data_IF_518221649217
#
_entry.id   IF_518221649217
#
_cell.length_a   1.000
_cell.length_b   1.000
_cell.length_c   1.000
_cell.angle_alpha   90.00
_cell.angle_beta   90.00
_cell.angle_gamma   90.00
#
_symmetry.space_group_name_H-M   'P 1'
#
loop_
_entity.id
_entity.type
_entity.pdbx_description
1 polymer ?
#
# COMPACT_ATOMS: atom_id res chain seq x y z
N UNK A 1 11.40 -9.35 -49.51
CA UNK A 1 12.09 -9.03 -48.52
C UNK A 1 11.36 -7.36 -48.47
N UNK A 2 11.03 -6.60 -49.54
CA UNK A 2 10.26 -5.64 -48.94
C UNK A 2 9.28 -5.40 -48.74
N UNK A 3 8.36 -6.50 -49.31
CA UNK A 3 7.12 -6.67 -49.04
C UNK A 3 6.98 -7.19 -47.81
N UNK A 4 7.49 -8.32 -47.02
CA UNK A 4 7.34 -8.31 -45.41
C UNK A 4 7.70 -6.98 -44.40
N UNK A 5 8.30 -6.10 -44.81
CA UNK A 5 8.83 -4.60 -44.20
C UNK A 5 7.36 -3.99 -44.35
N UNK A 6 6.98 -4.05 -45.41
CA UNK A 6 5.88 -2.78 -45.41
C UNK A 6 4.11 -4.09 -45.18
N UNK A 7 4.59 -4.90 -45.04
CA UNK A 7 3.83 -5.95 -44.64
C UNK A 7 3.38 -5.57 -42.82
N UNK A 8 4.89 -5.84 -42.41
CA UNK A 8 5.08 -5.52 -40.69
C UNK A 8 4.76 -3.59 -40.33
N UNK A 9 5.00 -3.02 -41.44
CA UNK A 9 4.99 -1.22 -40.99
C UNK A 9 2.90 -1.25 -41.09
N UNK A 10 2.31 -2.01 -41.93
CA UNK A 10 0.73 -1.84 -42.61
C UNK A 10 0.26 -2.63 -41.06
N UNK A 11 0.74 -3.02 -40.76
CA UNK A 11 0.01 -4.18 -39.68
C UNK A 11 0.52 -3.50 -38.01
N UNK A 12 1.06 -2.66 -37.93
CA UNK A 12 1.53 -1.93 -36.52
C UNK A 12 0.09 -1.31 -36.43
N UNK A 13 -1.28 -1.10 -37.01
CA UNK A 13 -2.44 -0.59 -36.38
C UNK A 13 -3.75 -2.17 -36.88
N UNK A 14 -3.28 -3.10 -36.56
CA UNK A 14 -4.56 -4.40 -36.16
C UNK A 14 -5.09 -4.19 -35.37
N UNK A 15 -6.62 -3.05 -36.04
CA UNK A 15 -7.77 -2.91 -35.30
C UNK A 15 -8.68 -4.33 -35.31
N UNK A 16 -8.69 -5.17 -35.13
CA UNK A 16 -9.81 -6.30 -35.35
C UNK A 16 -11.14 -5.85 -34.28
N UNK A 17 -11.96 -5.51 -35.26
CA UNK A 17 -13.16 -4.56 -34.45
C UNK A 17 -14.47 -5.40 -34.72
N UNK A 18 -14.71 -6.59 -34.20
CA UNK A 18 -16.20 -6.83 -34.07
C UNK A 18 -16.88 -6.09 -33.05
N UNK A 19 -18.58 -5.91 -33.17
CA UNK A 19 -19.51 -5.93 -32.16
C UNK A 19 -19.34 -5.74 -30.71
N UNK A 20 -18.18 -7.49 -31.09
CA UNK A 20 -18.04 -7.98 -29.36
C UNK A 20 -16.52 -7.44 -29.00
N UNK A 21 -15.82 -7.50 -29.42
CA UNK A 21 -14.39 -7.61 -29.65
C UNK A 21 -13.88 -6.62 -30.56
N UNK A 22 -12.40 -6.20 -29.59
CA UNK A 22 -11.86 -4.60 -30.35
C UNK A 22 -10.26 -5.16 -29.50
N UNK A 23 -9.55 -6.46 -30.45
CA UNK A 23 -7.72 -5.55 -30.42
C UNK A 23 -7.01 -4.56 -30.92
N UNK A 24 -6.30 -4.19 -29.92
CA UNK A 24 -5.07 -3.14 -30.44
C UNK A 24 -3.33 -3.14 -30.18
N UNK A 25 -2.84 -2.56 -30.90
CA UNK A 25 -1.33 -2.54 -30.86
C UNK A 25 -0.65 -1.14 -30.34
N UNK A 26 -1.75 -0.49 -29.49
CA UNK A 26 -1.75 0.89 -29.27
C UNK A 26 -1.03 0.59 -27.97
N UNK A 27 -0.41 1.61 -27.55
CA UNK A 27 0.48 1.66 -26.24
C UNK A 27 -0.75 2.06 -25.11
N UNK A 28 -0.65 1.43 -23.99
CA UNK A 28 -1.28 1.51 -22.93
C UNK A 28 -1.72 3.14 -22.11
N UNK A 29 0.05 3.94 -22.32
CA UNK A 29 0.29 4.94 -22.09
C UNK A 29 -0.95 5.91 -23.05
N UNK A 30 -1.52 5.73 -23.86
CA UNK A 30 -2.07 6.26 -24.99
C UNK A 30 -3.37 5.86 -25.23
N UNK A 31 -4.87 5.47 -25.30
CA UNK A 31 -5.86 5.01 -25.87
C UNK A 31 -6.40 5.53 -26.36
N UNK A 32 -6.26 6.10 -27.69
CA UNK A 32 -7.21 7.21 -28.19
C UNK A 32 -8.25 6.46 -28.80
N UNK A 33 -8.14 5.51 -29.24
CA UNK A 33 -9.34 4.68 -29.82
C UNK A 33 -10.62 4.31 -28.75
N UNK A 34 -10.42 4.54 -27.93
CA UNK A 34 -11.56 4.24 -26.21
C UNK A 34 -12.01 5.69 -26.01
N UNK A 35 -13.16 5.97 -25.82
CA UNK A 35 -13.82 7.28 -25.34
C UNK A 35 -13.80 7.33 -23.60
N UNK A 36 -13.69 8.30 -22.87
CA UNK A 36 -13.76 8.28 -21.53
C UNK A 36 -14.83 7.94 -21.14
N UNK A 37 -14.67 7.28 -20.02
CA UNK A 37 -15.73 6.53 -19.19
C UNK A 37 -16.73 5.55 -19.68
N UNK A 38 -16.24 4.70 -20.77
CA UNK A 38 -17.06 3.78 -21.50
C UNK A 38 -16.60 1.95 -20.65
N UNK A 39 -15.33 2.11 -19.84
CA UNK A 39 -15.13 0.74 -19.72
C UNK A 39 -15.57 0.58 -18.25
N UNK A 40 -16.24 -0.42 -18.29
CA UNK A 40 -16.91 -1.32 -16.56
C UNK A 40 -15.63 -1.80 -15.82
N UNK A 41 -15.03 -2.45 -16.17
CA UNK A 41 -14.02 -3.64 -15.94
C UNK A 41 -12.53 -3.10 -16.40
N UNK A 42 -10.89 -3.26 -15.77
CA UNK A 42 -10.12 -3.53 -16.39
C UNK A 42 -9.14 -4.28 -15.68
N UNK A 43 -8.72 -5.50 -16.21
CA UNK A 43 -7.87 -6.58 -15.96
C UNK A 43 -6.32 -6.08 -16.46
N UNK A 44 -5.16 -5.91 -16.03
CA UNK A 44 -4.02 -5.69 -16.23
C UNK A 44 -2.56 -6.93 -15.67
N UNK A 45 -2.47 -6.75 -16.43
CA UNK A 45 -0.74 -7.48 -16.09
C UNK A 45 0.60 -6.58 -16.73
N UNK A 46 1.05 -5.84 -16.25
CA UNK A 46 1.63 -4.83 -16.09
C UNK A 46 3.20 -5.69 -15.83
N UNK A 47 4.20 -5.02 -16.92
CA UNK A 47 5.85 -5.24 -16.78
C UNK A 47 6.20 -5.18 -15.68
N UNK A 48 6.77 -6.56 -15.22
CA UNK A 48 7.36 -6.52 -13.73
C UNK A 48 8.82 -5.56 -13.36
N UNK A 49 9.13 -4.36 -14.19
CA UNK A 49 10.56 -4.02 -13.97
C UNK A 49 11.53 -4.26 -14.47
N UNK A 50 12.34 -4.18 -13.57
CA UNK A 50 13.43 -5.11 -14.11
C UNK A 50 14.01 -6.69 -14.63
N UNK A 51 12.68 -7.44 -14.58
CA UNK A 51 12.51 -8.97 -14.81
C UNK A 51 13.13 -9.33 -16.44
N UNK A 52 12.33 -8.71 -17.84
CA UNK A 52 12.81 -8.95 -18.93
C UNK A 52 12.67 -7.36 -19.63
N UNK A 53 13.60 -7.58 -20.72
CA UNK A 53 13.88 -6.58 -21.12
C UNK A 53 13.18 -7.31 -22.59
N UNK A 54 12.23 -6.49 -22.82
CA UNK A 54 11.42 -7.26 -24.55
C UNK A 54 12.22 -6.33 -25.67
N UNK A 55 12.19 -5.33 -25.33
CA UNK A 55 13.09 -5.44 -26.68
C UNK A 55 14.16 -5.72 -26.96
N UNK A 56 15.03 -6.19 -26.07
CA UNK A 56 16.47 -6.99 -26.29
C UNK A 56 15.81 -8.21 -26.61
N UNK A 57 15.34 -8.65 -26.42
CA UNK A 57 15.13 -10.10 -26.77
C UNK A 57 14.50 -10.05 -27.79
N UNK A 58 13.84 -9.20 -28.48
CA UNK A 58 13.52 -9.19 -29.89
C UNK A 58 14.30 -8.37 -30.84
N UNK A 59 16.26 -7.93 -30.39
CA UNK A 59 16.69 -7.28 -31.33
C UNK A 59 17.54 -7.74 -32.42
N UNK A 60 17.57 -9.47 -32.33
CA UNK A 60 18.24 -10.41 -33.35
C UNK A 60 16.85 -10.09 -34.43
N UNK A 61 15.81 -10.20 -34.18
CA UNK A 61 14.64 -10.16 -35.40
C UNK A 61 14.97 -8.75 -35.70
N UNK A 62 14.47 -7.74 -34.98
CA UNK A 62 14.51 -6.18 -35.48
C UNK A 62 15.53 -6.08 -36.58
N UNK A 63 16.57 -6.40 -35.67
CA UNK A 63 18.15 -6.29 -36.73
C UNK A 63 18.07 -6.66 -38.18
N UNK A 64 17.16 -8.12 -38.42
CA UNK A 64 17.12 -8.89 -39.34
C UNK A 64 16.20 -8.44 -40.87
N UNK A 65 15.09 -7.70 -39.85
CA UNK A 65 14.01 -6.93 -40.55
C UNK A 65 13.87 -5.36 -40.64
N UNK A 66 15.01 -4.83 -40.14
CA UNK A 66 15.56 -2.93 -40.03
C UNK A 66 13.94 -2.53 -39.97
N UNK A 67 13.71 -3.23 -38.63
CA UNK A 67 12.49 -2.56 -37.94
C UNK A 67 12.82 -2.46 -35.95
N UNK A 68 12.87 -1.62 -35.49
CA UNK A 68 13.26 -1.51 -34.37
C UNK A 68 11.96 -0.42 -33.39
N UNK A 69 12.12 -1.58 -32.01
CA UNK A 69 10.97 -1.33 -31.43
C UNK A 69 11.54 -0.35 -31.03
N UNK A 70 10.29 1.14 -30.82
CA UNK A 70 10.79 2.14 -29.50
C UNK A 70 10.43 1.95 -28.37
N UNK A 71 12.27 1.70 -27.56
CA UNK A 71 12.17 1.37 -26.31
C UNK A 71 11.84 2.33 -25.26
N UNK A 72 11.97 3.47 -26.17
CA UNK A 72 11.99 4.81 -25.37
C UNK A 72 10.68 4.36 -23.84
N UNK A 73 9.45 4.55 -24.26
CA UNK A 73 8.08 3.98 -23.76
C UNK A 73 8.08 2.93 -22.91
N UNK A 74 9.27 1.82 -23.11
CA UNK A 74 9.42 0.68 -22.53
C UNK A 74 8.57 0.76 -21.15
N UNK A 75 8.09 0.15 -19.81
CA UNK A 75 7.76 -0.21 -19.01
C UNK A 75 8.95 -0.68 -17.95
N UNK A 76 9.88 -0.27 -18.06
CA UNK A 76 11.09 -1.33 -17.57
C UNK A 76 12.13 -0.99 -17.15
N UNK A 77 12.80 -1.33 -15.88
CA UNK A 77 13.87 -0.89 -15.29
C UNK A 77 15.63 -1.59 -15.64
N UNK A 78 16.04 -0.82 -16.29
CA UNK A 78 17.37 -0.87 -16.65
C UNK A 78 18.55 0.02 -16.81
N UNK A 79 19.38 -0.21 -16.22
CA UNK A 79 20.27 0.86 -15.75
C UNK A 79 21.00 0.82 -17.17
N UNK A 80 21.53 -0.13 -18.06
CA UNK A 80 21.63 0.36 -19.73
C UNK A 80 21.05 1.31 -20.09
N UNK A 81 20.20 1.65 -20.04
CA UNK A 81 19.03 2.58 -20.84
C UNK A 81 18.86 3.90 -19.61
N UNK A 82 19.07 3.86 -19.08
CA UNK A 82 18.73 4.78 -17.53
C UNK A 82 17.63 4.64 -17.65
N UNK A 83 17.20 3.42 -17.30
CA UNK A 83 16.01 2.81 -16.92
C UNK A 83 15.97 3.23 -15.44
N UNK A 84 15.89 3.94 -14.19
CA UNK A 84 15.47 3.90 -13.19
C UNK A 84 14.28 3.11 -12.81
N UNK A 85 13.79 3.42 -11.20
CA UNK A 85 12.44 2.98 -10.85
C UNK A 85 11.26 4.06 -10.60
N UNK A 86 12.06 5.38 -10.62
CA UNK A 86 11.00 7.03 -11.20
C UNK A 86 11.00 6.61 -12.26
N UNK A 87 11.61 6.07 -13.67
CA UNK A 87 10.69 6.59 -14.90
C UNK A 87 10.11 5.24 -14.91
N UNK A 88 10.17 4.09 -14.30
CA UNK A 88 9.39 2.63 -14.39
C UNK A 88 7.80 3.01 -13.62
N UNK A 89 8.17 3.66 -12.54
CA UNK A 89 6.89 4.30 -12.02
C UNK A 89 6.47 6.00 -13.15
N UNK A 90 6.60 6.73 -13.54
CA UNK A 90 5.96 7.65 -14.63
C UNK A 90 5.46 7.10 -15.70
N UNK A 91 5.97 5.39 -16.20
CA UNK A 91 5.39 5.48 -17.20
C UNK A 91 4.16 4.53 -16.78
N UNK A 92 4.12 3.95 -15.59
CA UNK A 92 2.88 2.84 -15.01
C UNK A 92 1.86 4.17 -14.79
N UNK A 93 2.74 5.70 -14.24
CA UNK A 93 1.55 6.06 -13.39
C UNK A 93 0.52 6.74 -15.30
N UNK A 94 1.30 6.86 -16.19
CA UNK A 94 0.94 7.31 -17.28
C UNK A 94 -0.17 6.16 -17.84
N UNK A 95 0.17 5.22 -18.16
CA UNK A 95 -0.27 4.14 -18.35
C UNK A 95 -2.07 3.91 -17.66
N UNK A 96 -1.99 3.90 -16.47
CA UNK A 96 -2.67 4.29 -15.21
C UNK A 96 -3.82 5.24 -14.96
N UNK A 97 -3.31 6.28 -15.73
CA UNK A 97 -4.21 7.64 -15.86
C UNK A 97 -5.04 7.73 -17.07
N UNK A 98 -4.77 6.96 -17.90
CA UNK A 98 -5.32 6.56 -19.12
C UNK A 98 -6.53 4.96 -18.33
N UNK A 99 -6.05 4.38 -18.00
CA UNK A 99 -6.96 3.61 -17.61
C UNK A 99 -7.97 4.12 -16.85
N UNK A 100 -7.89 5.30 -15.79
CA UNK A 100 -8.73 6.44 -14.87
C UNK A 100 -9.44 7.07 -16.04
N UNK A 101 -9.48 7.20 -17.41
CA UNK A 101 -9.62 8.16 -18.04
C UNK A 101 -10.55 7.50 -18.67
N UNK A 102 -10.31 6.25 -19.44
CA UNK A 102 -11.36 5.42 -20.05
C UNK A 102 -12.50 4.82 -19.17
N UNK A 103 -12.15 4.38 -17.99
CA UNK A 103 -13.15 3.32 -16.60
C UNK A 103 -14.29 4.54 -16.03
N UNK A 104 -15.72 3.64 -16.09
CA UNK A 104 -16.43 4.58 -15.72
C UNK A 104 -15.98 4.71 -14.30
N UNK A 105 -16.31 5.64 -13.63
CA UNK A 105 -16.88 6.25 -12.37
C UNK A 105 -17.45 4.97 -11.27
N UNK A 106 -17.10 4.75 -10.13
CA UNK A 106 -16.96 3.26 -9.10
C UNK A 106 -16.76 1.58 -10.08
N UNK A 107 -16.27 1.89 -10.63
CA UNK A 107 -15.47 0.48 -11.52
C UNK A 107 -14.19 0.05 -10.98
N UNK A 108 -13.80 -1.18 -11.09
CA UNK A 108 -12.97 -1.46 -10.59
C UNK A 108 -11.49 -1.98 -11.66
N UNK A 109 -10.62 -2.22 -11.33
CA UNK A 109 -9.46 -2.44 -11.85
C UNK A 109 -8.48 -3.04 -11.28
N UNK A 110 -8.07 -4.58 -11.85
CA UNK A 110 -7.14 -5.66 -11.12
C UNK A 110 -5.89 -5.40 -11.47
N UNK A 111 -4.42 -5.51 -11.35
CA UNK A 111 -3.48 -5.32 -11.47
C UNK A 111 -2.65 -6.72 -11.06
N UNK A 112 -2.46 -7.85 -11.84
CA UNK A 112 -1.47 -8.75 -11.50
C UNK A 112 0.04 -7.92 -11.42
N UNK A 113 0.44 -8.52 -10.50
CA UNK A 113 2.11 -8.19 -10.13
C UNK A 113 3.28 -9.24 -9.68
N UNK A 114 3.79 -9.51 -10.71
CA UNK A 114 4.95 -10.77 -10.03
C UNK A 114 6.48 -9.77 -10.31
N UNK A 115 6.69 -9.32 -8.70
CA UNK A 115 8.15 -8.90 -8.35
C UNK A 115 8.19 -9.50 -6.95
N UNK A 116 9.61 -9.76 -6.74
CA UNK A 116 9.96 -10.11 -5.26
C UNK A 116 10.25 -8.74 -4.82
N UNK A 117 10.99 -7.50 -5.08
CA UNK A 117 11.03 -6.03 -4.63
C UNK A 117 9.99 -5.57 -3.93
N UNK A 118 10.14 -5.36 -3.15
CA UNK A 118 9.05 -3.79 -2.13
C UNK A 118 8.89 -2.51 -2.92
N UNK A 119 10.31 -2.21 -3.24
CA UNK A 119 10.08 -0.65 -3.81
C UNK A 119 9.82 -1.18 -5.21
N UNK A 120 9.64 -1.93 -5.93
CA UNK A 120 8.65 -1.84 -7.39
C UNK A 120 7.34 -1.94 -7.20
N UNK A 121 6.96 -2.58 -5.98
CA UNK A 121 5.47 -2.68 -5.22
C UNK A 121 4.56 -1.54 -5.05
N UNK A 122 5.59 -0.89 -4.19
CA UNK A 122 5.29 0.88 -3.61
C UNK A 122 5.23 1.35 -4.68
N UNK A 123 5.92 1.42 -6.15
CA UNK A 123 5.65 2.10 -7.37
C UNK A 123 4.99 2.33 -7.64
N UNK A 124 4.04 1.23 -8.38
CA UNK A 124 3.02 0.57 -8.32
C UNK A 124 2.32 1.23 -7.93
N UNK A 125 2.04 1.16 -6.43
CA UNK A 125 0.89 1.47 -5.82
C UNK A 125 0.86 3.14 -5.92
N UNK A 126 1.70 3.57 -5.56
CA UNK A 126 2.30 4.78 -5.93
C UNK A 126 1.13 5.47 -7.32
N UNK A 127 1.82 5.34 -8.14
CA UNK A 127 1.25 4.92 -9.53
C UNK A 127 0.20 5.08 -9.78
N UNK A 128 -0.73 4.09 -9.11
CA UNK A 128 -2.57 4.15 -9.16
C UNK A 128 -2.96 5.06 -8.27
N UNK A 129 -2.13 5.31 -7.12
CA UNK A 129 -2.60 6.29 -6.08
C UNK A 129 -2.62 7.85 -6.98
N UNK A 130 -1.50 8.27 -7.66
CA UNK A 130 -1.56 9.43 -8.05
C UNK A 130 -2.20 9.42 -9.30
N UNK A 131 -3.00 8.60 -10.58
CA UNK A 131 -3.77 8.30 -10.97
C UNK A 131 -4.95 8.76 -10.91
N UNK A 132 -5.26 8.81 -9.35
CA UNK A 132 -6.62 8.58 -9.01
C UNK A 132 -6.97 7.01 -8.44
N UNK A 133 -6.75 6.42 -8.81
CA UNK A 133 -7.44 4.94 -8.12
C UNK A 133 -7.23 4.77 -6.28
N UNK A 134 -8.09 3.60 -5.80
CA UNK A 134 -8.29 3.51 -4.31
C UNK A 134 -7.52 2.39 -4.43
N UNK A 135 -6.68 1.98 -3.83
CA UNK A 135 -6.83 0.58 -3.77
C UNK A 135 -6.94 -0.35 -2.41
N UNK A 136 -8.58 -1.10 -2.96
CA UNK A 136 -8.74 -1.58 -1.64
C UNK A 136 -8.18 -3.06 -1.38
N UNK A 137 -7.66 -4.37 -2.14
CA UNK A 137 -7.59 -5.04 -1.28
C UNK A 137 -6.05 -5.12 -2.10
N UNK A 138 -5.09 -5.91 -1.74
CA UNK A 138 -4.29 -6.43 -2.26
C UNK A 138 -3.78 -8.01 -1.71
N UNK A 139 -4.26 -8.85 -2.58
CA UNK A 139 -4.19 -10.29 -2.10
C UNK A 139 -2.94 -11.15 -2.78
N UNK A 140 -2.39 -12.03 -2.52
CA UNK A 140 -1.49 -13.72 -2.84
C UNK A 140 -2.24 -14.46 -3.80
N UNK A 141 -1.80 -14.93 -5.03
CA UNK A 141 -2.10 -15.55 -5.72
C UNK A 141 -1.27 -16.99 -5.77
N UNK A 142 -1.66 -17.95 -5.37
CA UNK A 142 -0.76 -19.29 -5.08
C UNK A 142 -1.14 -19.86 -6.38
N UNK A 143 0.10 -19.54 -7.19
CA UNK A 143 0.11 -20.71 -8.66
C UNK A 143 0.83 -22.02 -7.96
N UNK A 144 -0.23 -23.10 -8.08
CA UNK A 144 -0.05 -24.26 -7.35
C UNK A 144 1.33 -25.34 -8.41
N UNK A 145 1.30 -24.76 -9.50
CA UNK A 145 2.34 -25.26 -10.19
C UNK A 145 3.51 -24.22 -10.49
N UNK A 146 4.64 -24.96 -10.23
CA UNK A 146 6.16 -23.96 -10.11
C UNK A 146 6.69 -23.90 -11.78
N UNK A 147 7.40 -23.43 -11.91
CA UNK A 147 8.00 -23.13 -13.00
C UNK A 147 9.44 -23.95 -12.61
N UNK A 148 10.38 -23.98 -13.96
CA UNK A 148 11.38 -25.02 -13.95
C UNK A 148 12.94 -24.09 -12.84
N UNK A 149 12.37 -22.85 -13.60
CA UNK A 149 13.40 -21.85 -12.30
C UNK A 149 12.97 -21.78 -11.13
N UNK A 150 11.53 -22.06 -10.28
CA UNK A 150 11.31 -22.08 -8.85
C UNK A 150 12.04 -22.67 -8.05
N UNK A 151 12.96 -23.97 -8.38
CA UNK A 151 13.62 -24.67 -7.46
C UNK A 151 14.63 -24.34 -6.25
N UNK A 152 15.32 -23.38 -7.52
CA UNK A 152 16.57 -23.00 -6.65
C UNK A 152 17.09 -22.07 -6.19
N UNK A 153 16.07 -21.18 -5.69
CA UNK A 153 16.13 -19.93 -4.81
C UNK A 153 15.31 -19.75 -3.65
N UNK A 154 16.13 -19.74 -2.26
CA UNK A 154 15.48 -19.65 -1.07
C UNK A 154 14.93 -18.79 -0.35
N UNK A 155 14.98 -17.45 -0.68
CA UNK A 155 15.14 -16.06 -0.28
C UNK A 155 14.15 -15.37 -0.89
N UNK A 156 13.57 -15.51 -2.06
CA UNK A 156 12.47 -14.40 -2.39
C UNK A 156 11.20 -14.67 -2.05
N UNK A 157 10.58 -14.07 -1.42
CA UNK A 157 8.46 -13.95 -1.51
C UNK A 157 8.45 -14.14 -3.15
N UNK A 158 7.93 -15.20 -3.41
CA UNK A 158 7.75 -15.46 -4.59
C UNK A 158 6.40 -15.81 -4.81
N UNK A 159 5.42 -14.79 -4.23
CA UNK A 159 3.83 -14.90 -4.37
C UNK A 159 3.61 -13.57 -5.60
N UNK A 160 2.68 -14.25 -6.28
CA UNK A 160 1.59 -13.19 -7.10
C UNK A 160 0.57 -12.28 -6.57
N UNK A 161 1.06 -11.06 -6.26
CA UNK A 161 0.04 -10.25 -6.09
C UNK A 161 -0.95 -9.70 -6.89
N UNK A 162 -2.10 -9.32 -6.05
CA UNK A 162 -3.28 -9.59 -7.15
C UNK A 162 -3.92 -8.16 -6.69
N UNK A 163 -3.49 -6.86 -7.28
CA UNK A 163 -4.07 -5.10 -6.44
C UNK A 163 -5.42 -5.13 -6.82
N UNK A 164 -6.34 -4.87 -6.14
CA UNK A 164 -7.75 -4.57 -6.64
C UNK A 164 -8.10 -2.99 -6.00
N UNK A 165 -8.18 -2.31 -7.16
CA UNK A 165 -8.25 -0.92 -7.03
C UNK A 165 -9.60 -0.22 -7.44
N UNK A 166 -10.22 0.67 -7.05
CA UNK A 166 -11.50 1.08 -8.04
C UNK A 166 -11.28 2.41 -8.09
N UNK A 167 -12.10 3.19 -9.30
CA UNK A 167 -12.11 4.55 -9.73
C UNK A 167 -13.08 5.39 -8.75
N UNK A 168 -12.99 6.62 -7.44
CA UNK A 168 -14.34 6.98 -7.46
C UNK A 168 -15.53 6.93 -7.90
N UNK A 169 -16.72 6.94 -7.64
CA UNK A 169 -17.72 7.46 -8.15
C UNK A 169 -17.85 9.22 -8.15
N UNK A 170 -17.11 9.98 -8.20
CA UNK A 170 -17.23 11.53 -8.22
C UNK A 170 -17.82 11.70 -6.54
N UNK A 171 -18.58 11.09 -6.13
CA UNK A 171 -19.37 12.01 -5.00
C UNK A 171 -18.58 12.10 -3.93
N UNK A 172 -17.45 10.59 -3.89
CA UNK A 172 -16.49 11.04 -2.63
C UNK A 172 -15.47 12.21 -2.71
N UNK A 173 -15.20 12.66 -4.30
CA UNK A 173 -14.32 13.67 -4.21
C UNK A 173 -14.94 15.12 -3.73
N UNK A 174 -15.95 15.07 -4.46
CA UNK A 174 -16.90 16.56 -4.18
C UNK A 174 -16.89 16.87 -3.01
N UNK A 175 -17.63 15.79 -1.68
CA UNK A 175 -17.69 15.62 -0.34
C UNK A 175 -16.37 16.00 0.28
N UNK A 176 -15.41 15.38 -0.35
CA UNK A 176 -13.97 15.37 0.31
C UNK A 176 -13.56 16.90 -0.04
N UNK A 177 -13.88 17.48 -1.28
CA UNK A 177 -13.43 18.65 -1.18
C UNK A 177 -14.05 20.05 -0.29
N UNK A 178 -15.51 19.45 0.11
CA UNK A 178 -16.68 20.02 0.75
C UNK A 178 -15.98 20.24 2.47
N UNK A 179 -15.55 18.97 2.80
CA UNK A 179 -15.22 18.43 4.12
C UNK A 179 -13.77 17.97 4.57
N UNK A 180 -12.76 18.60 3.60
CA UNK A 180 -11.46 18.20 3.43
C UNK A 180 -10.88 18.49 5.01
N UNK A 181 -10.34 18.02 5.59
CA UNK A 181 -9.42 18.04 7.00
C UNK A 181 -10.73 18.64 8.63
N UNK A 182 -11.97 18.16 8.05
CA UNK A 182 -12.92 17.83 9.18
C UNK A 182 -13.14 16.47 9.86
N UNK A 183 -14.14 16.34 10.85
CA UNK A 183 -14.19 14.99 11.33
C UNK A 183 -14.85 14.39 10.94
N UNK A 184 -15.89 14.36 9.78
CA UNK A 184 -17.23 14.73 8.86
C UNK A 184 -16.59 13.50 7.95
N UNK A 185 -15.37 14.08 7.21
CA UNK A 185 -14.69 13.27 6.12
C UNK A 185 -14.32 12.64 6.71
N UNK A 186 -13.72 12.00 8.03
CA UNK A 186 -12.87 11.22 8.34
C UNK A 186 -13.82 9.57 8.58
N UNK A 187 -14.92 10.39 9.28
CA UNK A 187 -16.13 9.13 8.97
C UNK A 187 -16.38 8.22 7.38
N UNK A 188 -16.93 9.46 6.73
CA UNK A 188 -17.10 9.46 5.46
C UNK A 188 -16.42 8.23 4.63
N UNK A 189 -14.79 8.63 4.81
CA UNK A 189 -13.97 7.70 4.14
C UNK A 189 -14.33 6.59 4.86
N UNK A 190 -14.26 5.98 6.26
CA UNK A 190 -14.31 4.84 7.03
C UNK A 190 -15.25 4.37 6.30
N UNK A 191 -16.70 4.95 5.99
CA UNK A 191 -17.73 4.04 5.40
C UNK A 191 -17.20 3.94 3.75
N UNK A 192 -16.70 4.56 3.58
CA UNK A 192 -16.81 4.49 2.23
C UNK A 192 -15.41 3.46 2.11
N UNK A 193 -14.44 2.76 2.94
CA UNK A 193 -13.89 2.29 2.98
C UNK A 193 -14.32 0.93 3.06
N UNK A 194 -15.04 0.47 3.88
CA UNK A 194 -15.31 -0.40 4.11
C UNK A 194 -16.53 -1.46 3.41
N UNK A 195 -17.39 -0.52 2.94
CA UNK A 195 -18.38 -0.89 1.78
C UNK A 195 -17.66 -1.59 0.61
N UNK A 196 -16.50 -1.23 0.14
CA UNK A 196 -15.34 -1.63 -0.29
C UNK A 196 -14.93 -2.90 -0.16
N UNK A 197 -14.25 -3.07 1.11
CA UNK A 197 -13.75 -4.52 1.63
C UNK A 197 -15.16 -5.49 1.84
N UNK A 198 -14.18 -6.71 1.33
CA UNK A 198 -14.62 -7.85 0.94
C UNK A 198 -15.64 -8.33 2.70
N UNK A 199 -16.89 -8.81 2.55
CA UNK A 199 -17.71 -8.88 3.75
C UNK A 199 -17.07 -9.98 4.56
N UNK A 200 -16.27 -11.41 3.72
CA UNK A 200 -16.31 -12.73 4.04
C UNK A 200 -15.63 -13.45 3.62
N UNK A 201 -14.98 -14.06 4.12
CA UNK A 201 -13.10 -14.94 3.16
C UNK A 201 -13.48 -16.64 3.98
N UNK A 202 -13.56 -17.09 3.28
CA UNK A 202 -13.79 -18.48 3.71
C UNK A 202 -12.51 -19.13 2.75
N UNK A 203 -11.67 -19.67 3.80
CA UNK A 203 -10.24 -20.32 3.68
C UNK A 203 -10.00 -21.57 4.20
N UNK A 204 -10.22 -22.83 3.99
CA UNK A 204 -10.02 -24.34 4.28
C UNK A 204 -11.10 -24.43 5.43
N UNK A 205 -12.61 -24.04 5.12
CA UNK A 205 -13.53 -24.21 5.89
C UNK A 205 -13.71 -23.60 7.52
N UNK A 206 -12.52 -22.26 7.23
CA UNK A 206 -12.56 -21.05 8.66
C UNK A 206 -12.47 -19.84 7.71
N UNK A 207 -13.44 -19.22 8.74
CA UNK A 207 -13.27 -17.66 8.48
C UNK A 207 -11.80 -17.02 8.46
N UNK A 208 -11.28 -16.37 7.39
CA UNK A 208 -10.37 -15.53 7.54
C UNK A 208 -10.83 -14.17 8.06
N UNK A 209 -9.91 -13.93 8.94
CA UNK A 209 -9.53 -12.26 9.16
C UNK A 209 -9.52 -11.37 8.06
N UNK A 210 -10.08 -10.84 7.97
CA UNK A 210 -9.64 -9.66 7.18
C UNK A 210 -9.37 -7.99 7.81
N UNK A 211 -8.00 -8.41 7.62
CA UNK A 211 -6.89 -7.56 8.38
C UNK A 211 -7.49 -5.94 8.18
N UNK A 212 -8.02 -5.23 7.08
CA UNK A 212 -7.84 -4.19 6.86
C UNK A 212 -9.74 -3.84 7.52
N UNK A 213 -10.55 -4.82 7.37
CA UNK A 213 -11.36 -4.63 8.74
C UNK A 213 -11.27 -4.55 9.85
N UNK A 214 -9.97 -4.30 10.56
CA UNK A 214 -9.77 -3.93 12.02
C UNK A 214 -9.22 -2.34 12.49
N UNK A 215 -9.36 -2.20 13.41
CA UNK A 215 -9.28 -0.72 14.06
C UNK A 215 -8.48 0.01 13.14
N UNK A 216 -7.32 -0.41 13.88
CA UNK A 216 -5.92 -0.43 13.55
C UNK A 216 -4.93 0.06 12.04
N UNK A 217 -5.98 -0.89 11.07
CA UNK A 217 -5.78 -0.85 9.76
C UNK A 217 -6.67 0.60 9.08
N UNK A 218 -7.95 0.62 9.38
CA UNK A 218 -8.74 1.34 9.31
C UNK A 218 -8.50 2.99 9.76
N UNK A 219 -7.75 2.95 10.62
CA UNK A 219 -7.22 4.32 11.16
C UNK A 219 -5.84 4.45 10.05
N UNK A 220 -5.03 3.38 9.87
CA UNK A 220 -3.81 3.82 9.31
C UNK A 220 -4.02 4.05 7.82
N UNK A 221 -5.37 3.15 6.67
CA UNK A 221 -5.56 3.97 5.77
C UNK A 221 -6.25 4.93 5.84
N UNK A 222 -6.83 5.55 6.79
CA UNK A 222 -7.20 7.05 7.09
C UNK A 222 -6.35 8.19 6.91
N UNK A 223 -5.32 8.03 7.71
CA UNK A 223 -4.47 8.90 7.89
C UNK A 223 -3.67 8.54 6.21
N UNK A 224 -3.58 8.09 5.95
CA UNK A 224 -2.80 7.61 4.13
C UNK A 224 -3.60 8.64 3.71
N UNK A 225 -4.80 8.37 3.44
CA UNK A 225 -5.17 8.95 2.62
C UNK A 225 -5.17 10.45 3.06
N UNK A 226 -5.37 10.95 4.55
CA UNK A 226 -5.43 11.99 4.10
C UNK A 226 -4.05 13.10 3.78
N UNK A 227 -3.31 12.17 4.51
CA UNK A 227 -1.92 12.87 3.80
C UNK A 227 -1.55 12.94 2.72
N UNK A 228 -2.22 11.94 1.58
CA UNK A 228 -1.68 11.96 0.22
C UNK A 228 -2.38 13.08 -0.12
N UNK A 229 -3.72 13.73 0.10
CA UNK A 229 -4.25 14.61 -0.26
C UNK A 229 -3.37 15.99 0.33
N UNK A 230 -2.75 16.21 1.11
CA UNK A 230 -1.55 17.18 1.89
C UNK A 230 -2.97 17.68 2.97
N UNK A 231 -3.98 17.06 3.24
CA UNK A 231 -4.37 17.36 4.35
C UNK A 231 -3.88 17.11 5.66
N UNK A 232 -4.31 17.89 6.82
CA UNK A 232 -4.16 16.99 8.04
C UNK A 232 -4.87 16.62 8.68
N UNK A 233 -4.60 15.29 9.30
CA UNK A 233 -5.99 14.69 9.86
C UNK A 233 -6.82 15.03 11.16
N UNK A 234 -7.43 15.51 11.36
CA UNK A 234 -8.10 15.91 11.63
C UNK A 234 -9.02 15.84 13.49
N UNK A 235 -8.45 13.97 13.37
CA UNK A 235 -8.40 13.22 14.57
C UNK A 235 -7.60 12.65 15.26
N UNK A 236 -7.31 12.50 16.53
CA UNK A 236 -6.36 11.33 17.56
C UNK A 236 -6.60 10.29 16.95
N UNK A 237 -5.50 9.09 16.83
CA UNK A 237 -5.69 7.78 17.34
C UNK A 237 -6.62 7.32 18.55
N UNK A 238 -6.45 7.46 19.77
CA UNK A 238 -7.34 7.31 20.19
C UNK A 238 -8.88 8.14 20.53
N UNK A 239 -9.19 9.38 20.08
CA UNK A 239 -10.08 9.88 19.68
C UNK A 239 -11.06 8.68 18.30
N UNK A 240 -10.33 8.19 17.29
CA UNK A 240 -10.86 7.21 16.34
C UNK A 240 -11.11 6.38 17.19
N UNK A 241 -10.67 5.55 17.74
CA UNK A 241 -10.82 4.23 18.11
C UNK A 241 -12.08 4.40 19.21
N UNK A 242 -11.92 5.62 20.06
CA UNK A 242 -13.05 5.67 21.06
C UNK A 242 -14.84 5.53 19.77
N UNK A 243 -14.76 6.66 19.28
CA UNK A 243 -15.74 6.82 18.42
C UNK A 243 -15.89 5.75 17.09
N UNK A 244 -15.19 5.08 16.74
CA UNK A 244 -15.02 4.10 16.01
C UNK A 244 -15.94 2.72 16.32
N UNK A 245 -16.10 2.79 17.24
CA UNK A 245 -16.91 1.58 17.65
C UNK A 245 -18.22 2.29 18.52
N UNK A 246 -18.29 3.60 18.67
CA UNK A 246 -19.76 3.75 18.74
C UNK A 246 -20.79 3.42 17.07
N UNK A 247 -19.80 3.94 16.24
CA UNK A 247 -20.77 4.54 15.04
C UNK A 247 -20.51 2.76 14.04
N UNK A 248 -19.45 1.87 14.25
CA UNK A 248 -19.79 0.84 13.54
C UNK A 248 -19.63 -0.55 14.20
N UNK A 249 -20.50 -1.18 14.07
CA UNK A 249 -20.47 -2.66 14.81
C UNK A 249 -19.10 -3.54 14.71
N UNK A 250 -19.21 -4.08 16.02
CA UNK A 250 -17.84 -5.26 16.03
C UNK A 250 -18.32 -6.33 15.80
N UNK A 251 -17.72 -7.03 14.87
CA UNK A 251 -17.41 -8.48 15.26
C UNK A 251 -16.13 -9.44 15.25
N UNK A 252 -15.80 -10.36 15.56
CA UNK A 252 -14.77 -11.07 15.42
C UNK A 252 -13.39 -9.97 15.50
N UNK A 253 -13.28 -8.71 16.16
CA UNK A 253 -12.11 -7.84 16.31
C UNK A 253 -12.41 -7.32 14.86
N UNK A 254 -12.99 -7.37 13.82
CA UNK A 254 -13.67 -6.40 13.02
C UNK A 254 -14.52 -5.58 12.85
N UNK A 255 -14.95 -4.47 12.12
CA UNK A 255 -16.02 -3.43 11.81
C UNK A 255 -16.54 -3.39 10.88
N UNK A 256 -17.83 -3.51 10.37
CA UNK A 256 -18.83 -3.53 9.44
C UNK A 256 -20.21 -2.12 8.98
N UNK A 257 -20.25 -2.00 8.32
CA UNK A 257 -21.65 -1.48 8.37
C UNK A 257 -22.62 -2.08 9.05
N UNK A 258 -23.76 -1.49 9.29
CA UNK A 258 -24.82 -1.99 9.89
C UNK A 258 -25.52 -2.56 9.15
N UNK A 259 -25.69 -2.35 7.92
CA UNK A 259 -26.81 -2.98 7.08
C UNK A 259 -25.96 -4.76 6.47
N UNK A 260 -24.65 -4.42 6.72
CA UNK A 260 -23.42 -5.88 6.45
C UNK A 260 -23.63 -6.75 7.63
N UNK A 261 -24.30 -6.34 8.99
CA UNK A 261 -23.92 -7.39 10.22
C UNK A 261 -24.53 -8.30 9.76
N UNK A 262 -25.66 -8.67 9.34
CA UNK A 262 -27.08 -9.41 9.19
C UNK A 262 -26.65 -10.67 8.09
N UNK A 263 -26.17 -9.99 7.05
CA UNK A 263 -25.20 -11.04 6.00
C UNK A 263 -23.79 -11.74 6.34
N UNK A 264 -22.97 -10.95 7.71
CA UNK A 264 -21.78 -11.47 7.99
C UNK A 264 -22.13 -12.72 8.87
N UNK A 265 -23.25 -12.36 9.48
CA UNK A 265 -23.39 -13.12 10.80
C UNK A 265 -24.41 -14.68 10.79
N UNK A 266 -24.71 -14.62 8.82
CA UNK A 266 -24.99 -15.64 8.77
C UNK A 266 -24.49 -16.70 7.80
N UNK A 267 -23.36 -15.99 7.44
CA UNK A 267 -22.28 -16.55 6.61
C UNK A 267 -21.11 -17.32 7.94
N UNK A 268 -21.01 -16.66 9.35
CA UNK A 268 -20.36 -16.93 10.07
C UNK A 268 -21.32 -18.49 11.03
N UNK A 269 -22.05 -18.27 10.87
CA UNK A 269 -22.71 -19.59 11.28
C UNK A 269 -22.29 -20.91 10.81
N UNK A 270 -21.73 -20.96 9.24
CA UNK A 270 -21.67 -22.04 8.75
C UNK A 270 -20.14 -22.03 9.01
N UNK A 271 -19.63 -21.91 9.37
CA UNK A 271 -17.72 -21.62 9.53
C UNK A 271 -18.04 -22.43 10.96
N UNK A 272 -17.15 -23.45 11.02
CA UNK A 272 -16.69 -24.23 12.85
C UNK A 272 -15.71 -23.40 13.22
N UNK A 273 -14.82 -22.73 12.64
CA UNK A 273 -12.92 -22.03 13.32
C UNK A 273 -12.99 -20.61 12.51
N UNK A 274 -12.42 -19.82 13.39
CA UNK A 274 -11.68 -18.96 13.09
C UNK A 274 -10.20 -19.12 12.67
N UNK A 275 -9.59 -18.13 11.80
CA UNK A 275 -8.33 -18.48 11.24
C UNK A 275 -7.75 -17.19 11.17
N UNK A 276 -6.53 -17.32 12.43
CA UNK A 276 -5.70 -16.20 12.16
C UNK A 276 -4.58 -16.06 11.73
N UNK A 277 -4.33 -15.32 11.02
CA UNK A 277 -3.45 -14.83 9.88
C UNK A 277 -1.81 -14.61 10.91
N UNK A 278 -0.99 -15.36 9.75
CA UNK A 278 -0.09 -15.19 10.44
C UNK A 278 1.40 -14.17 10.14
N UNK A 279 0.85 -12.93 10.80
CA UNK A 279 2.12 -12.41 10.82
C UNK A 279 3.78 -12.37 11.02
N UNK A 280 4.75 -12.18 9.95
CA UNK A 280 5.77 -12.16 10.05
C UNK A 280 6.51 -10.37 10.33
N UNK A 281 7.43 -10.33 11.37
CA UNK A 281 7.79 -9.23 11.67
C UNK A 281 8.63 -8.78 10.97
N UNK A 282 9.30 -7.32 10.44
CA UNK A 282 10.12 -6.60 9.78
C UNK A 282 10.32 -5.49 10.41
N UNK A 283 9.55 -4.83 10.58
CA UNK A 283 9.46 -3.24 11.52
C UNK A 283 8.81 -3.47 12.79
N UNK A 284 9.05 -1.64 13.43
CA UNK A 284 8.17 -1.45 14.55
C UNK A 284 6.68 -2.08 14.10
N UNK A 285 6.15 -1.33 13.51
CA UNK A 285 5.01 -1.71 12.70
C UNK A 285 4.05 -2.73 12.88
N UNK A 286 5.00 -4.01 12.65
CA UNK A 286 4.50 -5.15 11.94
C UNK A 286 4.68 -5.74 13.72
N UNK A 287 5.72 -5.24 14.28
CA UNK A 287 5.50 -5.85 15.52
C UNK A 287 4.71 -5.40 16.57
N UNK A 288 4.17 -4.36 16.60
CA UNK A 288 2.57 -4.04 17.36
C UNK A 288 1.42 -4.16 16.58
N UNK A 289 1.33 -4.55 15.53
CA UNK A 289 0.39 -5.52 14.76
C UNK A 289 0.43 -7.05 15.34
N UNK A 290 1.72 -7.30 15.28
CA UNK A 290 1.92 -8.94 15.85
C UNK A 290 1.62 -9.12 17.51
N UNK A 291 1.73 -8.18 17.87
CA UNK A 291 1.61 -8.21 19.57
C UNK A 291 0.27 -7.72 19.82
N UNK A 292 -0.47 -6.97 19.05
CA UNK A 292 -2.06 -6.56 19.20
C UNK A 292 -2.51 -7.83 19.12
N UNK A 293 -1.95 -8.98 18.15
CA UNK A 293 -2.80 -10.24 17.48
C UNK A 293 -2.54 -11.41 18.54
N UNK A 294 -1.71 -11.28 19.32
CA UNK A 294 -1.29 -12.39 19.90
C UNK A 294 -1.88 -12.32 21.49
N UNK A 295 -1.84 -10.33 22.07
CA UNK A 295 -2.44 -10.40 23.33
C UNK A 295 -4.29 -9.96 23.18
N UNK A 296 -4.18 -10.26 21.95
CA UNK A 296 -6.20 -10.17 21.86
C UNK A 296 -6.81 -11.37 22.67
N UNK A 297 -5.74 -12.65 22.67
CA UNK A 297 -6.87 -14.19 23.02
C UNK A 297 -6.74 -13.87 24.31
N UNK A 298 -5.70 -13.77 24.80
CA UNK A 298 -5.24 -13.34 26.62
C UNK A 298 -3.85 -12.72 26.73
N UNK A 299 -3.60 -11.76 27.86
CA UNK A 299 -2.87 -11.37 28.75
C UNK A 299 -1.95 -12.53 28.69
N UNK A 300 -0.50 -11.81 28.26
CA UNK A 300 0.74 -12.64 28.61
C UNK A 300 1.88 -12.52 29.22
N UNK A 301 2.80 -12.82 29.65
CA UNK A 301 3.60 -12.17 30.21
C UNK A 301 4.79 -12.27 29.36
N UNK A 302 6.28 -11.17 29.46
CA UNK A 302 7.45 -11.22 28.70
C UNK A 302 8.30 -12.67 28.25
N UNK A 303 8.15 -13.76 29.08
CA UNK A 303 8.72 -14.85 28.76
C UNK A 303 8.02 -15.32 27.94
N UNK A 304 6.15 -15.24 27.80
CA UNK A 304 5.74 -16.26 26.93
C UNK A 304 5.64 -15.71 26.02
N UNK A 305 6.49 -13.71 25.46
CA UNK A 305 6.13 -13.36 24.38
C UNK A 305 7.45 -13.30 23.89
N UNK A 306 8.60 -13.81 24.46
CA UNK A 306 9.68 -13.50 23.75
C UNK A 306 9.72 -14.89 23.24
N UNK A 307 10.05 -16.32 23.19
CA UNK A 307 10.32 -17.00 22.57
C UNK A 307 9.61 -16.70 20.58
N UNK A 308 8.18 -16.11 21.12
CA UNK A 308 7.55 -16.10 19.86
C UNK A 308 7.83 -15.71 18.86
N UNK A 309 8.09 -14.10 19.77
CA UNK A 309 8.67 -13.03 18.42
C UNK A 309 9.94 -13.50 18.20
N UNK A 310 10.56 -13.99 18.78
CA UNK A 310 12.45 -14.57 18.21
C UNK A 310 11.33 -15.34 17.01
N UNK A 311 10.78 -16.10 17.20
CA UNK A 311 10.64 -16.97 15.58
C UNK A 311 9.95 -16.53 14.46
N UNK A 312 9.13 -15.05 14.80
CA UNK A 312 8.88 -14.33 13.47
C UNK A 312 9.38 -13.39 13.76
N UNK A 313 10.73 -12.90 14.26
CA UNK A 313 11.40 -11.96 13.53
C UNK A 313 12.61 -11.98 12.05
N UNK A 314 11.90 -11.14 11.20
CA UNK A 314 12.95 -11.01 10.36
C UNK A 314 13.16 -9.65 10.41
N UNK A 315 14.37 -9.06 10.60
CA UNK A 315 14.15 -7.58 11.05
C UNK A 315 14.97 -7.29 9.78
N UNK A 316 14.79 -6.01 8.86
CA UNK A 316 15.36 -5.11 7.93
C UNK A 316 16.54 -4.61 7.98
N UNK A 317 17.64 -4.34 7.39
CA UNK A 317 18.45 -4.00 7.70
C UNK A 317 18.73 -2.51 8.10
N UNK A 318 18.09 -1.87 7.28
CA UNK A 318 18.03 -0.15 7.56
C UNK A 318 17.01 -0.06 9.07
N UNK A 319 16.34 -0.86 9.43
CA UNK A 319 15.34 -0.72 10.49
C UNK A 319 16.16 -0.23 12.04
N UNK A 320 15.89 0.11 12.59
CA UNK A 320 16.81 0.42 14.17
C UNK A 320 15.57 -0.39 15.11
N UNK A 321 14.71 -1.23 15.32
CA UNK A 321 13.93 -1.70 16.19
C UNK A 321 14.01 -1.52 17.14
N UNK A 322 13.77 -0.86 18.13
CA UNK A 322 12.77 -0.74 19.37
C UNK A 322 13.42 -2.09 20.53
N UNK A 323 14.07 -2.60 21.54
CA UNK A 323 14.02 -3.75 22.19
C UNK A 323 12.34 -4.20 22.74
N UNK A 324 12.42 -5.45 22.21
CA UNK A 324 10.91 -6.12 22.46
C UNK A 324 9.82 -5.31 23.67
N UNK A 325 11.00 -5.39 24.99
CA UNK A 325 10.33 -4.89 26.13
C UNK A 325 9.95 -2.84 25.90
N UNK A 326 10.54 -2.84 25.26
CA UNK A 326 10.51 -0.71 24.96
C UNK A 326 9.33 -1.14 23.96
N UNK A 327 8.96 -1.90 23.32
CA UNK A 327 7.85 -1.40 22.59
C UNK A 327 6.85 -2.15 22.99
N UNK A 328 6.55 -3.09 24.12
CA UNK A 328 5.57 -3.26 24.85
C UNK A 328 5.09 -2.05 26.02
N UNK A 329 6.29 -1.46 26.24
CA UNK A 329 5.86 -0.44 27.07
C UNK A 329 5.29 0.72 26.83
N UNK A 330 5.71 0.87 25.65
CA UNK A 330 4.69 2.29 24.63
C UNK A 330 4.19 2.00 23.66
N UNK A 331 3.12 0.82 23.93
CA UNK A 331 2.10 0.35 23.25
C UNK A 331 1.30 -0.20 24.07
N UNK A 332 1.58 -0.94 25.21
CA UNK A 332 0.78 -2.09 25.73
C UNK A 332 0.49 -1.46 27.37
N UNK A 333 -0.04 -2.09 27.93
CA UNK A 333 -0.23 -1.34 29.75
C UNK A 333 -0.02 -2.99 30.32
N UNK A 334 0.70 -3.17 31.56
CA UNK A 334 0.65 -4.53 32.36
C UNK A 334 -0.24 -4.96 33.33
N UNK A 335 -0.83 -5.41 33.81
CA UNK A 335 -1.30 -6.07 34.82
C UNK A 335 -0.54 -5.99 36.24
N UNK A 336 -1.13 -6.56 37.46
CA UNK A 336 -0.50 -6.67 38.55
C UNK A 336 0.35 -7.62 38.85
N UNK A 337 0.11 -8.61 38.15
CA UNK A 337 0.52 -10.35 37.53
C UNK A 337 1.97 -9.95 36.79
N UNK A 338 1.69 -8.66 36.20
CA UNK A 338 3.15 -8.67 35.41
C UNK A 338 2.60 -8.67 34.07
N UNK A 339 1.19 -9.41 33.26
CA UNK A 339 1.12 -10.16 32.19
C UNK A 339 0.47 -8.21 31.47
N UNK A 340 1.09 -8.64 30.08
CA UNK A 340 0.91 -7.34 29.22
C UNK A 340 -0.39 -7.77 28.41
N UNK A 341 -1.16 -6.64 28.68
CA UNK A 341 -3.11 -6.90 27.45
C UNK A 341 -3.07 -5.24 26.70
N UNK A 342 -3.80 -5.56 26.23
CA UNK A 342 -4.34 -4.25 25.43
C UNK A 342 -5.06 -3.33 26.24
N UNK A 343 -4.61 -1.97 26.10
CA UNK A 343 -5.30 -1.39 26.84
C UNK A 343 -7.03 -0.50 26.46
N UNK A 344 -7.69 -0.73 27.00
CA UNK A 344 -8.84 0.09 26.86
C UNK A 344 -8.96 1.87 25.91
N UNK A 345 -9.50 2.05 25.36
CA UNK A 345 -9.75 3.29 24.35
C UNK A 345 -9.27 4.66 25.43
N UNK A 346 -9.52 4.77 26.08
CA UNK A 346 -9.09 5.89 27.17
C UNK A 346 -7.79 5.56 27.42
N UNK A 347 -7.27 4.62 28.15
CA UNK A 347 -5.82 4.67 28.88
C UNK A 347 -4.99 4.70 27.11
N UNK A 348 -4.99 4.10 26.17
CA UNK A 348 -4.84 4.31 25.20
C UNK A 348 -4.24 5.62 24.38
N UNK A 349 -5.12 6.76 24.82
CA UNK A 349 -4.80 8.55 24.34
C UNK A 349 -3.50 8.74 25.03
N UNK A 350 -3.44 7.96 26.42
CA UNK A 350 -2.61 8.83 27.45
C UNK A 350 -0.93 8.15 27.17
N UNK A 351 -1.03 6.95 26.91
CA UNK A 351 0.31 6.19 25.96
C UNK A 351 0.64 6.13 24.92
N UNK A 352 -0.16 6.79 23.53
CA UNK A 352 -0.05 7.54 22.47
C UNK A 352 0.97 9.04 22.74
N UNK A 353 0.39 9.57 23.60
CA UNK A 353 0.88 10.99 23.80
C UNK A 353 2.35 10.83 24.73
N UNK A 354 2.88 9.83 25.43
CA UNK A 354 3.77 9.42 25.72
C UNK A 354 4.47 8.98 24.83
N UNK A 355 4.07 7.58 24.08
CA UNK A 355 4.87 7.49 22.76
C UNK A 355 5.60 8.62 21.98
N UNK A 356 4.81 9.35 21.38
CA UNK A 356 4.60 10.62 20.43
C UNK A 356 6.02 11.16 20.71
N UNK A 357 6.20 11.73 22.22
CA UNK A 357 6.82 12.49 22.57
C UNK A 357 8.17 11.41 23.12
N UNK A 358 8.48 10.24 22.82
CA UNK A 358 9.23 9.42 23.26
C UNK A 358 10.28 9.28 20.97
N UNK A 359 9.22 8.97 20.36
CA UNK A 359 9.40 9.08 19.04
C UNK A 359 10.03 10.61 18.74
N UNK A 360 9.74 11.64 19.09
CA UNK A 360 10.02 12.84 18.98
C UNK A 360 11.15 12.76 19.14
N UNK A 361 11.13 12.90 20.40
CA UNK A 361 12.81 13.07 21.02
C UNK A 361 14.22 12.20 20.32
N UNK A 362 13.34 11.01 19.95
CA UNK A 362 14.47 10.50 19.13
C UNK A 362 14.42 10.98 17.57
N UNK A 363 13.45 11.69 16.85
CA UNK A 363 13.80 12.70 15.62
C UNK A 363 14.23 13.47 16.10
N UNK A 364 14.28 14.57 16.90
CA UNK A 364 14.99 15.36 17.61
C UNK A 364 16.52 14.99 16.97
N UNK A 365 16.90 14.24 17.58
CA UNK A 365 18.79 13.76 17.47
C UNK A 365 19.00 13.64 15.82
N UNK A 366 18.30 12.98 14.82
CA UNK A 366 17.75 12.61 13.71
C UNK A 366 18.29 14.33 13.11
N UNK A 367 17.25 15.21 13.42
CA UNK A 367 17.25 16.78 12.87
C UNK A 367 18.84 17.17 13.35
N UNK A 368 19.31 17.40 14.64
CA UNK A 368 20.64 18.07 14.86
C UNK A 368 21.72 17.24 13.83
N UNK A 369 21.64 15.93 13.53
CA UNK A 369 22.87 15.17 12.69
C UNK A 369 22.67 15.89 10.98
N UNK A 370 23.92 15.70 10.92
CA UNK A 370 23.91 16.50 9.47
C UNK A 370 24.34 15.23 8.18
N UNK A 371 24.82 14.01 8.50
CA UNK A 371 25.03 13.08 7.94
C UNK A 371 24.24 12.45 7.53
N UNK A 372 24.18 11.07 6.19
CA UNK A 372 23.28 9.96 5.95
C UNK A 372 22.67 8.87 7.32
N UNK A 373 21.51 9.16 7.02
CA UNK A 373 20.58 8.39 7.81
C UNK A 373 20.80 6.29 7.51
N UNK A 374 21.84 6.17 7.87
CA UNK A 374 21.72 4.21 7.73
C UNK A 374 21.22 3.86 8.33
N UNK A 375 20.88 3.88 9.86
CA UNK A 375 20.15 3.06 10.52
C UNK A 375 19.50 4.09 11.67
N UNK A 376 18.12 4.11 11.32
CA UNK A 376 17.22 4.81 12.00
C UNK A 376 15.64 3.98 12.26
N UNK A 377 14.68 4.37 13.31
CA UNK A 377 13.43 4.35 13.95
C UNK A 377 12.52 4.72 12.99
N UNK A 378 12.00 4.05 12.22
CA UNK A 378 11.09 4.36 11.21
C UNK A 378 9.93 5.00 11.61
N UNK A 379 9.33 4.36 12.65
CA UNK A 379 8.03 5.44 13.46
C UNK A 379 8.81 6.62 13.98
N UNK A 380 9.73 7.11 14.01
CA UNK A 380 10.58 8.10 15.01
C UNK A 380 10.47 9.09 13.69
N UNK A 381 11.28 8.99 12.37
CA UNK A 381 10.69 9.60 10.82
C UNK A 381 8.96 9.99 10.74
N UNK A 382 8.53 9.04 10.73
CA UNK A 382 6.99 9.18 10.65
C UNK A 382 6.21 10.49 11.26
N UNK A 383 6.22 10.17 13.06
CA UNK A 383 6.20 11.21 13.98
C UNK A 383 6.75 12.58 13.50
N UNK A 384 8.31 12.31 13.57
CA UNK A 384 8.56 13.36 12.87
C UNK A 384 7.83 14.51 11.46
N UNK A 385 8.11 14.12 10.67
CA UNK A 385 7.70 14.38 9.49
C UNK A 385 5.66 14.83 9.66
N UNK A 386 4.94 14.08 10.13
CA UNK A 386 3.79 14.57 10.60
C UNK A 386 3.53 15.69 11.90
N UNK A 387 4.54 15.65 12.34
CA UNK A 387 4.41 17.00 13.56
C UNK A 387 5.26 18.15 12.28
N UNK A 388 6.16 18.35 11.46
CA UNK A 388 6.29 19.22 11.27
C UNK A 388 5.90 19.35 9.88
N UNK A 389 4.62 18.63 9.10
CA UNK A 389 3.74 18.81 8.11
C UNK A 389 2.78 19.90 8.84
N UNK A 390 2.08 19.62 9.97
CA UNK A 390 1.77 20.16 10.83
C UNK A 390 1.79 21.74 10.91
N UNK A 391 3.08 21.85 11.37
CA UNK A 391 3.73 23.10 11.68
C UNK A 391 4.12 24.26 10.57
N UNK A 392 3.99 23.46 9.07
CA UNK A 392 4.52 23.73 8.16
C UNK A 392 5.57 23.87 7.92
N UNK A 393 6.72 23.03 8.72
CA UNK A 393 8.04 23.22 8.55
C UNK A 393 8.16 21.95 7.38
N UNK A 394 8.32 22.55 5.52
CA UNK A 394 8.09 21.80 4.72
C UNK A 394 10.04 21.27 4.57
N UNK A 395 10.67 22.19 5.27
CA UNK A 395 12.42 22.52 4.91
C UNK A 395 12.63 21.44 5.37
N UNK A 396 12.32 20.71 7.06
CA UNK A 396 12.94 19.85 7.80
C UNK A 396 12.94 18.53 6.93
N UNK A 397 11.33 18.39 6.49
CA UNK A 397 10.75 17.58 6.24
C UNK A 397 11.49 16.81 4.94
N UNK A 398 12.22 17.75 3.81
CA UNK A 398 12.72 17.61 2.51
C UNK A 398 14.37 17.42 3.12
N UNK A 399 14.73 18.06 4.15
CA UNK A 399 16.28 17.96 4.69
C UNK A 399 16.64 16.30 5.34
N UNK A 400 15.45 16.13 6.10
CA UNK A 400 15.69 14.42 6.42
C UNK A 400 15.57 13.48 5.84
N UNK A 401 14.10 13.69 4.76
CA UNK A 401 14.42 12.81 3.21
C UNK A 401 15.26 12.47 2.99
N UNK A 402 16.06 13.50 2.41
CA UNK A 402 17.38 13.54 1.28
C UNK A 402 18.20 12.92 2.00
N UNK A 403 18.14 12.88 3.36
CA UNK A 403 19.45 12.23 4.16
C UNK A 403 18.97 10.68 4.62
N UNK A 404 17.65 10.31 4.15
CA UNK A 404 17.35 9.17 4.19
C UNK A 404 17.81 8.09 2.80
N UNK A 405 17.88 6.86 2.93
CA UNK A 405 17.70 6.19 1.79
C UNK A 405 17.11 6.17 1.19
N UNK A 406 17.42 6.24 -0.96
CA UNK A 406 16.14 6.36 -1.62
C UNK A 406 14.85 5.46 -1.70
N UNK A 407 16.10 4.03 -1.45
CA UNK A 407 14.94 3.16 -1.49
C UNK A 407 14.03 2.64 -0.24
N UNK A 408 14.54 3.86 0.89
CA UNK A 408 13.16 3.46 2.04
C UNK A 408 12.23 4.85 1.99
N UNK A 409 12.82 5.51 1.35
CA UNK A 409 11.58 6.76 1.23
C UNK A 409 11.04 6.05 0.44
N UNK A 410 10.97 5.39 -1.01
CA UNK A 410 9.97 4.48 -1.65
C UNK A 410 9.49 2.94 -1.14
N UNK A 411 9.94 2.60 -0.39
CA UNK A 411 9.58 1.54 0.71
C UNK A 411 8.24 1.91 1.51
N UNK A 412 8.08 3.57 1.54
CA UNK A 412 7.30 3.84 2.95
C UNK A 412 6.65 5.15 2.04
N UNK A 413 5.06 4.72 1.64
CA UNK A 413 4.10 5.31 1.09
C UNK A 413 3.92 6.82 1.80
N UNK A 414 4.15 6.62 3.62
CA UNK A 414 3.63 7.50 4.34
C UNK A 414 4.68 8.38 3.97
N UNK A 415 6.19 8.20 4.38
CA UNK A 415 6.98 9.17 4.46
C UNK A 415 7.50 9.54 2.98
N UNK A 416 7.10 8.81 1.72
CA UNK A 416 7.27 9.10 0.68
C UNK A 416 6.10 10.46 0.08
N UNK A 417 5.36 10.33 0.80
CA UNK A 417 3.74 11.48 0.54
C UNK A 417 4.37 12.42 0.99
N UNK A 418 4.64 12.60 2.89
CA UNK A 418 5.22 13.81 2.97
C UNK A 418 6.46 14.39 2.55
N UNK A 419 7.26 13.69 1.89
CA UNK A 419 8.18 14.09 1.04
C UNK A 419 8.09 14.74 -0.24
N UNK A 420 7.04 14.34 -0.55
CA UNK A 420 6.86 14.68 -2.00
C UNK A 420 5.59 16.02 -1.83
N UNK A 421 4.99 16.07 -0.73
CA UNK A 421 4.06 17.17 -0.82
C UNK A 421 5.14 17.74 -0.29
N UNK A 422 5.88 18.55 0.69
CA UNK A 422 6.76 18.85 1.22
C UNK A 422 7.36 19.90 -0.15
N UNK A 423 8.27 18.86 -0.88
CA UNK A 423 8.84 19.47 -1.79
C UNK A 423 7.85 20.36 -3.10
N UNK A 424 6.73 19.84 -3.09
CA UNK A 424 5.67 20.44 -4.04
C UNK A 424 5.54 21.78 -3.31
N UNK A 425 4.81 21.91 -2.08
CA UNK A 425 5.04 23.07 -1.03
C UNK A 425 5.95 24.25 -1.06
N UNK A 426 7.11 23.52 -0.88
CA UNK A 426 8.28 24.09 -0.38
C UNK A 426 9.45 24.75 -1.38
N UNK A 427 8.61 24.35 -2.57
CA UNK A 427 8.81 25.41 -3.83
C UNK A 427 8.48 26.57 -4.02
N UNK A 428 7.25 26.57 -3.53
CA UNK A 428 6.75 27.70 -3.47
C UNK A 428 6.98 29.21 -2.91
N UNK A 429 7.79 28.75 -1.93
CA UNK A 429 8.08 29.56 -0.62
C UNK A 429 9.74 31.03 -0.78
#
# INVERSE_FOLDING_TARGET
MPQVIEGVQKNCKIIFNSDDFCITTNSSTQLPAIKDNIVDYIFTDPPFGGNLMYSELNFLWEAWLRVFTNNREEAVVNNVQQKGLPEYQHIMEACFSEYYRVLKPGRWVTVEFHNSKNSVWMAIQEALSRAGFIVADVRTLDKKKGSFKQVTSTSAVKQDLIISAYKPNGGLEERFKLEAGTEEGVWDFVRQHLRHLPLFVEKDGGLEIIADRQNFLLFDRMVAFHVQRGIIVPISAGDFYARLHQRFPERDGMYFLPEEVAEYERKRLRVKRVEQFSLTVHDEKSTVQWLRQELSANPQTYQDIQPKFLQQLHQDRHEKLPELQKVLEENFLKDEEGRWYIPDPNKQSDLEKLREKSLLKEFETYREGKGKLKRFRTEAVRAGFKRCWGEKDYRTIVNIGERLPPLILQEDSTLLMYYDNAITRGGDA
#
